data_IF_396751709714
#
_entry.id   IF_396751709714
#
_cell.length_a   1.000
_cell.length_b   1.000
_cell.length_c   1.000
_cell.angle_alpha   90.00
_cell.angle_beta   90.00
_cell.angle_gamma   90.00
#
_symmetry.space_group_name_H-M   'P 1'
#
loop_
_entity.id
_entity.type
_entity.pdbx_description
1 polymer ?
#
# COMPACT_ATOMS: atom_id res chain seq x y z
N UNK A 1 -14.25 77.49 7.99
CA UNK A 1 -14.27 75.90 8.76
C UNK A 1 -14.89 75.08 8.64
N UNK A 2 -15.25 74.27 7.68
CA UNK A 2 -16.01 73.02 7.51
C UNK A 2 -16.09 72.83 6.32
N UNK A 3 -14.90 71.64 6.19
CA UNK A 3 -14.47 70.74 5.07
C UNK A 3 -13.65 69.79 5.93
N UNK A 4 -13.81 68.52 5.95
CA UNK A 4 -12.67 67.76 6.26
C UNK A 4 -13.46 66.23 6.88
N UNK A 5 -14.80 65.78 7.22
CA UNK A 5 -15.69 65.36 8.35
C UNK A 5 -15.75 63.91 7.60
N UNK A 6 -15.87 63.97 5.90
CA UNK A 6 -16.50 62.66 5.45
C UNK A 6 -16.37 61.52 4.42
N UNK A 7 -15.00 61.42 4.98
CA UNK A 7 -13.98 60.86 4.02
C UNK A 7 -13.44 59.21 5.19
N UNK A 8 -13.91 59.07 6.35
CA UNK A 8 -13.42 58.26 7.20
C UNK A 8 -14.39 56.47 7.64
N UNK A 9 -15.15 56.93 7.14
CA UNK A 9 -16.17 55.94 7.43
C UNK A 9 -16.51 54.11 6.45
N UNK A 10 -15.39 55.07 5.14
CA UNK A 10 -15.84 53.75 4.23
C UNK A 10 -14.71 52.81 4.29
N UNK A 11 -13.28 52.98 4.49
CA UNK A 11 -12.24 52.15 4.90
C UNK A 11 -12.55 51.26 6.20
N UNK A 12 -12.97 51.67 7.03
CA UNK A 12 -13.41 50.75 8.28
C UNK A 12 -14.57 49.86 7.80
N UNK A 13 -15.31 49.78 7.22
CA UNK A 13 -16.56 49.35 7.03
C UNK A 13 -15.91 48.29 5.72
N UNK A 14 -15.14 48.57 5.13
CA UNK A 14 -13.98 47.55 4.21
C UNK A 14 -13.53 46.66 4.71
N UNK A 15 -12.71 47.09 5.34
CA UNK A 15 -11.57 46.03 6.52
C UNK A 15 -12.41 45.54 7.13
N UNK A 16 -13.01 45.89 7.83
CA UNK A 16 -14.28 44.41 8.68
C UNK A 16 -14.82 43.75 8.01
N UNK A 17 -15.19 44.00 6.65
CA UNK A 17 -15.94 42.85 5.68
C UNK A 17 -14.73 42.04 5.58
N UNK A 18 -13.74 42.21 5.06
CA UNK A 18 -12.66 41.76 5.04
C UNK A 18 -12.02 40.30 5.45
N UNK A 19 -11.95 41.25 6.94
CA UNK A 19 -11.80 40.45 8.36
C UNK A 19 -12.71 39.64 8.84
N UNK A 20 -14.06 39.87 8.50
CA UNK A 20 -15.41 38.73 8.73
C UNK A 20 -14.94 37.73 7.15
N UNK A 21 -14.90 38.01 6.72
CA UNK A 21 -14.66 37.20 5.81
C UNK A 21 -13.03 36.51 5.73
N UNK A 22 -12.43 36.91 6.51
CA UNK A 22 -10.97 35.85 6.67
C UNK A 22 -11.37 35.03 7.84
N UNK A 23 -12.07 35.58 8.37
CA UNK A 23 -12.25 34.87 10.28
C UNK A 23 -13.07 33.67 9.49
N UNK A 24 -14.32 33.48 8.15
CA UNK A 24 -15.05 32.87 7.92
C UNK A 24 -14.40 31.85 7.21
N UNK A 25 -13.38 31.92 6.31
CA UNK A 25 -12.67 31.14 5.35
C UNK A 25 -11.68 30.15 6.22
N UNK A 26 -11.11 30.74 7.62
CA UNK A 26 -10.23 30.67 8.51
C UNK A 26 -11.07 29.36 9.70
N UNK A 27 -12.19 29.49 10.08
CA UNK A 27 -13.27 28.41 10.72
C UNK A 27 -13.71 27.19 9.44
N UNK A 28 -14.06 27.82 8.50
CA UNK A 28 -14.30 26.50 7.57
C UNK A 28 -13.21 25.76 7.03
N UNK A 29 -12.20 26.61 6.96
CA UNK A 29 -10.69 25.24 7.03
C UNK A 29 -10.19 24.53 8.62
N UNK A 30 -10.62 25.00 9.33
CA UNK A 30 -10.26 24.09 10.74
C UNK A 30 -11.33 23.43 10.52
N UNK A 31 -12.38 23.69 10.35
CA UNK A 31 -13.52 22.15 10.38
C UNK A 31 -13.52 21.20 9.50
N UNK A 32 -12.82 21.85 8.23
CA UNK A 32 -12.35 20.67 7.51
C UNK A 32 -11.45 19.99 7.89
N UNK A 33 -10.25 20.29 8.27
CA UNK A 33 -9.08 19.42 8.52
C UNK A 33 -9.94 18.77 10.08
N UNK A 34 -10.42 19.09 10.86
CA UNK A 34 -11.10 18.63 11.96
C UNK A 34 -12.12 16.81 11.19
N UNK A 35 -12.70 17.34 10.09
CA UNK A 35 -13.42 16.37 9.49
C UNK A 35 -12.54 14.94 8.97
N UNK A 36 -11.60 15.81 8.43
CA UNK A 36 -10.69 15.23 7.65
C UNK A 36 -9.72 14.19 8.49
N UNK A 37 -9.18 14.53 9.21
CA UNK A 37 -9.04 13.79 10.43
C UNK A 37 -9.71 12.92 11.33
N UNK A 38 -11.06 13.59 11.42
CA UNK A 38 -11.68 12.14 12.17
C UNK A 38 -12.06 10.92 10.59
N UNK A 39 -12.47 11.09 9.85
CA UNK A 39 -12.17 10.22 8.51
C UNK A 39 -11.08 8.98 8.64
N UNK A 40 -9.86 10.07 8.28
CA UNK A 40 -8.79 8.96 8.78
C UNK A 40 -8.51 8.20 10.25
N UNK A 41 -8.90 8.79 11.00
CA UNK A 41 -8.90 7.67 12.19
C UNK A 41 -9.72 6.60 12.36
N UNK A 42 -11.17 6.99 11.75
CA UNK A 42 -12.20 6.08 11.65
C UNK A 42 -11.57 4.95 10.50
N UNK A 43 -11.07 5.30 9.33
CA UNK A 43 -10.02 4.81 8.15
C UNK A 43 -9.12 3.15 8.67
N UNK A 44 -8.59 4.26 9.57
CA UNK A 44 -7.10 3.48 10.50
C UNK A 44 -8.00 2.44 11.45
N UNK A 45 -9.06 2.82 12.25
CA UNK A 45 -9.78 1.62 12.60
C UNK A 45 -10.34 0.50 12.08
N UNK A 46 -11.41 0.90 10.78
CA UNK A 46 -11.84 -0.15 9.37
C UNK A 46 -10.44 -0.71 9.13
N UNK A 47 -9.01 -0.31 8.97
CA UNK A 47 -8.25 -1.43 8.37
C UNK A 47 -7.78 -1.91 9.29
N UNK A 48 -7.03 -1.63 10.45
CA UNK A 48 -6.92 -2.82 11.25
C UNK A 48 -7.49 -4.03 11.97
N UNK A 49 -9.18 -3.46 11.66
CA UNK A 49 -10.10 -4.62 12.24
C UNK A 49 -10.17 -5.47 10.80
N UNK A 50 -10.50 -4.91 9.85
CA UNK A 50 -10.58 -5.65 8.82
C UNK A 50 -9.24 -6.53 8.37
N UNK A 51 -8.36 -6.27 8.07
CA UNK A 51 -6.59 -6.62 8.27
C UNK A 51 -6.60 -8.08 9.47
N UNK A 52 -6.71 -7.85 10.47
CA UNK A 52 -7.23 -9.11 11.52
C UNK A 52 -7.82 -9.97 11.18
N UNK A 53 -9.05 -9.69 10.74
CA UNK A 53 -10.20 -10.38 10.54
C UNK A 53 -9.61 -11.40 9.00
N UNK A 54 -9.06 -10.59 8.00
CA UNK A 54 -8.91 -11.09 7.15
C UNK A 54 -7.74 -11.92 7.45
N UNK A 55 -6.83 -12.00 8.37
CA UNK A 55 -5.53 -12.96 8.49
C UNK A 55 -6.22 -13.92 8.99
N UNK A 56 -6.86 -13.99 10.35
CA UNK A 56 -7.90 -14.89 10.98
C UNK A 56 -8.36 -16.06 10.19
N UNK A 57 -9.24 -15.57 8.99
CA UNK A 57 -9.88 -16.97 8.04
C UNK A 57 -9.01 -16.71 7.01
N UNK A 58 -7.87 -16.38 6.75
CA UNK A 58 -6.31 -17.11 6.21
C UNK A 58 -6.43 -18.42 7.09
N UNK A 59 -5.82 -18.27 8.23
CA UNK A 59 -5.61 -18.92 9.06
C UNK A 59 -6.91 -20.26 9.49
N UNK A 60 -7.81 -20.27 8.76
CA UNK A 60 -8.75 -20.96 9.15
C UNK A 60 -8.73 -21.84 7.57
N UNK A 61 -8.24 -21.29 6.61
CA UNK A 61 -8.08 -21.78 5.28
C UNK A 61 -9.35 -21.19 4.70
N UNK A 62 -10.49 -19.88 4.66
CA UNK A 62 -11.50 -19.85 4.20
C UNK A 62 -10.97 -18.68 3.64
N UNK A 63 -10.52 -18.82 2.59
CA UNK A 63 -9.91 -17.77 1.06
C UNK A 63 -10.58 -16.69 0.65
N UNK A 64 -12.02 -17.24 0.27
CA UNK A 64 -13.39 -16.30 0.36
C UNK A 64 -13.26 -15.26 1.36
N UNK A 65 -13.59 -15.60 2.53
CA UNK A 65 -14.48 -14.91 3.60
C UNK A 65 -13.12 -13.55 3.82
N UNK A 66 -11.82 -14.23 3.86
CA UNK A 66 -10.80 -13.62 4.24
C UNK A 66 -10.35 -12.30 3.15
N UNK A 67 -10.57 -12.85 1.59
CA UNK A 67 -10.73 -12.01 0.55
C UNK A 67 -11.62 -10.38 0.54
N UNK A 68 -12.97 -10.83 1.16
CA UNK A 68 -14.12 -9.78 1.54
C UNK A 68 -13.22 -9.14 2.72
N UNK A 69 -12.67 -9.41 3.83
CA UNK A 69 -11.99 -8.53 4.66
C UNK A 69 -10.90 -7.89 4.16
N UNK A 70 -10.04 -8.20 3.12
CA UNK A 70 -9.17 -7.62 2.40
C UNK A 70 -9.39 -6.17 1.56
N UNK A 71 -10.65 -6.73 0.68
CA UNK A 71 -11.44 -5.73 0.18
C UNK A 71 -11.80 -4.80 0.58
N UNK A 72 -12.49 -4.73 2.35
CA UNK A 72 -12.37 -3.67 2.94
C UNK A 72 -11.78 -3.11 3.47
N UNK A 73 -10.43 -3.85 4.09
CA UNK A 73 -9.10 -3.12 4.37
C UNK A 73 -8.41 -2.20 2.95
N UNK A 74 -8.82 -2.76 2.40
CA UNK A 74 -8.51 -1.76 0.88
C UNK A 74 -9.15 -0.67 0.83
N UNK A 75 -10.12 -0.39 0.63
CA UNK A 75 -11.59 0.42 0.42
C UNK A 75 -10.72 1.60 2.13
N UNK A 76 -10.16 0.83 2.95
CA UNK A 76 -10.22 1.76 3.91
C UNK A 76 -8.42 2.77 4.13
N UNK A 77 -7.89 1.86 3.47
CA UNK A 77 -6.37 2.02 3.02
C UNK A 77 -6.06 3.22 1.91
N UNK A 78 -7.01 3.10 0.95
CA UNK A 78 -7.41 4.37 0.18
C UNK A 78 -7.36 5.72 0.44
N UNK A 79 -7.89 5.72 1.63
CA UNK A 79 -8.21 7.25 2.48
C UNK A 79 -7.16 7.20 3.22
N UNK A 80 -6.25 6.16 3.59
CA UNK A 80 -5.21 6.95 4.17
C UNK A 80 -3.52 6.92 3.20
N UNK A 81 -3.77 6.72 2.14
CA UNK A 81 -2.81 6.56 1.31
C UNK A 81 -1.85 7.23 1.28
N UNK A 82 -2.17 8.70 1.01
CA UNK A 82 -1.26 10.11 1.07
C UNK A 82 -0.46 10.59 2.49
N UNK A 83 -1.15 9.59 3.39
CA UNK A 83 -1.03 10.05 4.71
C UNK A 83 0.15 8.63 5.49
N UNK A 84 -0.10 7.16 4.72
CA UNK A 84 -0.11 6.27 5.44
C UNK A 84 0.55 5.17 4.28
N UNK A 85 1.03 5.60 3.65
CA UNK A 85 1.06 5.04 2.37
C UNK A 85 1.50 3.17 2.00
N UNK A 86 1.58 2.96 3.53
CA UNK A 86 2.52 1.44 3.43
C UNK A 86 1.07 0.41 4.27
N UNK A 87 -0.22 1.13 4.47
CA UNK A 87 -1.07 0.12 4.39
C UNK A 87 -1.65 0.17 3.36
N UNK A 88 -1.90 0.79 2.38
CA UNK A 88 -1.99 0.50 1.26
C UNK A 88 -1.22 -0.68 0.15
N UNK A 89 -0.07 -1.06 0.98
CA UNK A 89 1.02 -1.45 0.31
C UNK A 89 0.65 -2.72 0.33
N UNK A 90 0.74 -2.86 2.37
CA UNK A 90 0.19 -4.01 3.08
C UNK A 90 -0.62 -4.76 2.30
N UNK A 91 -1.81 -4.09 2.44
CA UNK A 91 -3.13 -5.02 2.04
C UNK A 91 -3.06 -5.40 0.65
N UNK A 92 -2.52 -4.48 -0.52
CA UNK A 92 -2.24 -5.30 -1.85
C UNK A 92 -1.41 -6.77 -1.99
N UNK A 93 -0.71 -6.95 -0.92
CA UNK A 93 0.61 -7.96 -0.41
C UNK A 93 -0.51 -9.23 -0.35
N UNK A 94 -1.30 -8.98 0.90
CA UNK A 94 -2.03 -9.89 1.33
C UNK A 94 -3.19 -10.20 0.06
N UNK A 95 -4.33 -9.01 -1.02
CA UNK A 95 -4.47 -9.97 -2.22
C UNK A 95 -3.89 -10.06 -2.75
N UNK A 96 -2.91 -10.11 -3.29
CA UNK A 96 -1.49 -10.64 -4.20
C UNK A 96 -1.53 -12.17 -3.59
N UNK A 97 -1.44 -12.47 -2.65
CA UNK A 97 -1.39 -13.78 -1.53
C UNK A 97 -2.53 -14.57 -2.44
N UNK A 98 -3.54 -14.05 -1.85
CA UNK A 98 -4.87 -14.66 -2.13
C UNK A 98 -5.35 -14.77 -3.79
N UNK A 99 -5.12 -13.94 -4.39
CA UNK A 99 -5.06 -14.08 -5.68
C UNK A 99 -4.11 -15.32 -6.40
N UNK A 100 -3.62 -15.58 -6.03
CA UNK A 100 -2.02 -16.50 -5.97
C UNK A 100 -2.40 -17.92 -5.85
N UNK A 101 -3.19 -17.99 -4.58
CA UNK A 101 -4.13 -19.08 -3.69
C UNK A 101 -4.88 -19.27 -4.76
N UNK A 102 -5.39 -18.66 -5.42
CA UNK A 102 -7.27 -19.12 -6.32
C UNK A 102 -7.03 -19.20 -7.48
N UNK A 103 -5.72 -19.16 -7.84
CA UNK A 103 -5.32 -19.77 -9.66
C UNK A 103 -5.54 -18.07 -10.63
N UNK A 104 -5.34 -16.99 -9.67
CA UNK A 104 -4.86 -15.71 -10.39
C UNK A 104 -3.76 -14.92 -10.46
N UNK A 105 -2.89 -15.71 -11.19
CA UNK A 105 -1.26 -15.27 -11.14
C UNK A 105 -1.57 -13.69 -11.51
N UNK A 106 -1.74 -12.92 -12.74
CA UNK A 106 -2.09 -12.35 -13.51
C UNK A 106 -2.66 -10.54 -12.51
N UNK A 107 -4.02 -11.24 -11.77
CA UNK A 107 -4.70 -9.78 -10.66
C UNK A 107 -3.36 -9.79 -9.70
N UNK A 108 -2.86 -10.84 -9.30
CA UNK A 108 -1.34 -11.24 -8.29
C UNK A 108 -0.15 -10.11 -8.96
N UNK A 109 0.53 -9.95 -10.11
CA UNK A 109 1.11 -8.99 -10.72
C UNK A 109 0.59 -7.71 -10.57
N UNK A 110 -0.80 -7.36 -10.78
CA UNK A 110 -0.40 -6.01 -10.95
C UNK A 110 -0.74 -5.36 -9.74
N UNK A 111 -1.24 -6.61 -8.40
CA UNK A 111 -1.56 -5.83 -7.22
C UNK A 111 0.18 -5.72 -6.44
N UNK A 112 1.02 -6.56 -6.95
CA UNK A 112 2.35 -6.13 -6.36
C UNK A 112 3.17 -5.50 -7.11
N UNK A 113 3.08 -4.81 -8.73
CA UNK A 113 3.89 -3.89 -9.08
C UNK A 113 3.02 -2.24 -9.00
N UNK A 114 1.64 -1.96 -8.62
CA UNK A 114 1.14 -1.32 -8.10
C UNK A 114 1.98 -0.75 -6.89
N UNK A 115 2.23 -1.49 -5.87
CA UNK A 115 3.04 -1.36 -4.61
C UNK A 115 4.64 -1.10 -4.51
N UNK A 116 5.12 -2.10 -5.70
CA UNK A 116 6.52 -1.81 -5.39
C UNK A 116 7.23 -0.80 -5.43
N UNK A 117 6.93 0.58 -6.09
CA UNK A 117 7.48 1.56 -5.56
C UNK A 117 7.46 2.44 -3.90
N UNK A 118 6.18 1.71 -3.80
CA UNK A 118 6.08 2.33 -1.99
C UNK A 118 7.39 1.67 -1.20
N UNK A 119 7.06 0.18 -1.39
CA UNK A 119 8.20 -0.71 -1.19
C UNK A 119 9.87 -0.20 -1.07
N UNK A 120 10.09 0.08 -2.68
CA UNK A 120 11.94 0.90 -2.84
C UNK A 120 12.08 1.83 -1.87
N UNK A 121 11.21 3.08 -2.05
CA UNK A 121 10.97 4.04 -1.29
C UNK A 121 11.58 4.34 0.30
N UNK A 122 10.82 2.99 0.93
CA UNK A 122 10.49 2.67 2.02
C UNK A 122 11.91 2.25 2.80
N UNK A 123 12.25 0.78 2.28
CA UNK A 123 12.77 -0.31 2.28
C UNK A 123 14.02 -0.41 1.90
N UNK A 124 15.43 -0.70 2.09
CA UNK A 124 16.36 -0.79 1.51
C UNK A 124 16.20 -2.69 0.63
N UNK A 125 16.99 -2.54 0.02
CA UNK A 125 16.86 -3.90 -0.95
C UNK A 125 16.86 -5.32 -0.25
N UNK A 126 17.95 -4.82 0.61
CA UNK A 126 18.60 -6.36 1.55
C UNK A 126 17.30 -6.24 2.92
N UNK A 127 16.58 -5.12 2.84
CA UNK A 127 15.67 -5.65 4.09
C UNK A 127 14.16 -6.41 3.51
N UNK A 128 14.23 -7.93 4.89
CA UNK A 128 13.17 -8.37 4.87
C UNK A 128 11.89 -8.53 3.88
N UNK A 129 11.49 -7.05 4.45
CA UNK A 129 9.71 -6.78 3.70
C UNK A 129 10.03 -6.54 2.26
N UNK A 130 11.16 -6.15 2.00
CA UNK A 130 11.80 -5.69 0.34
C UNK A 130 11.89 -6.91 -0.17
N UNK A 131 12.55 -8.35 0.65
CA UNK A 131 12.73 -9.61 0.00
C UNK A 131 11.77 -10.46 -0.39
N UNK A 132 10.39 -10.49 0.91
CA UNK A 132 9.42 -10.90 0.58
C UNK A 132 8.54 -10.56 -0.49
N UNK A 133 8.67 -9.33 -0.71
CA UNK A 133 8.51 -8.53 -2.28
C UNK A 133 8.77 -9.00 -2.74
N UNK A 134 9.91 -9.10 -3.40
CA UNK A 134 10.50 -10.12 -4.54
C UNK A 134 10.24 -11.17 -4.74
N UNK A 135 10.38 -11.80 -3.43
CA UNK A 135 9.95 -13.23 -4.02
C UNK A 135 8.41 -13.42 -4.16
N UNK A 136 7.16 -12.79 -3.54
CA UNK A 136 6.64 -12.99 -4.09
C UNK A 136 5.88 -12.46 -5.74
N UNK A 137 6.95 -11.57 -6.03
CA UNK A 137 6.67 -11.17 -7.70
C UNK A 137 7.55 -12.10 -8.27
N UNK A 138 8.61 -12.66 -8.04
CA UNK A 138 8.95 -14.07 -8.68
C UNK A 138 8.01 -15.29 -8.84
N UNK A 139 6.96 -15.66 -7.36
CA UNK A 139 5.88 -16.63 -7.46
C UNK A 139 4.81 -16.46 -8.31
N UNK A 140 4.30 -15.43 -8.48
CA UNK A 140 3.38 -14.97 -9.10
C UNK A 140 3.83 -14.83 -10.67
N UNK A 141 4.96 -14.84 -11.54
CA UNK A 141 5.47 -14.86 -12.47
C UNK A 141 5.52 -15.87 -12.46
N UNK A 142 5.90 -16.80 -12.19
CA UNK A 142 6.38 -18.41 -12.18
C UNK A 142 4.87 -18.76 -12.18
N UNK A 143 3.47 -18.67 -11.43
CA UNK A 143 2.10 -19.27 -11.31
C UNK A 143 1.90 -18.97 -12.63
N UNK A 144 2.16 -17.73 -12.79
CA UNK A 144 1.63 -17.41 -14.56
C UNK A 144 2.10 -17.71 -15.96
N UNK A 145 3.32 -18.38 -15.69
CA UNK A 145 4.02 -18.91 -17.12
C UNK A 145 4.99 -18.21 -17.62
N UNK A 146 5.12 -17.09 -16.78
CA UNK A 146 6.35 -16.25 -17.27
C UNK A 146 7.49 -16.63 -16.90
N UNK A 147 8.43 -17.50 -17.20
CA UNK A 147 9.54 -18.35 -16.73
C UNK A 147 10.96 -16.98 -17.03
N UNK A 148 10.66 -16.64 -17.93
CA UNK A 148 12.18 -15.57 -17.82
C UNK A 148 11.64 -15.16 -16.67
N UNK A 149 11.01 -14.10 -16.72
CA UNK A 149 10.69 -12.71 -15.49
C UNK A 149 10.66 -13.58 -14.42
N UNK A 150 10.22 -14.91 -13.98
CA UNK A 150 10.33 -15.41 -13.16
C UNK A 150 11.77 -15.27 -12.37
N UNK A 151 12.54 -16.09 -13.47
CA UNK A 151 13.79 -16.70 -13.05
C UNK A 151 15.14 -14.89 -12.68
N UNK A 152 14.38 -14.10 -13.61
CA UNK A 152 14.61 -12.41 -13.46
C UNK A 152 14.56 -11.99 -11.74
N UNK A 153 13.27 -12.26 -10.92
CA UNK A 153 13.29 -12.17 -9.78
C UNK A 153 13.15 -13.22 -8.67
N UNK A 154 13.83 -14.21 -8.95
CA UNK A 154 14.51 -15.19 -7.92
C UNK A 154 15.95 -14.65 -8.11
N UNK A 155 16.36 -14.49 -9.39
CA UNK A 155 17.76 -13.89 -9.33
C UNK A 155 18.15 -12.46 -8.43
N UNK A 156 17.17 -11.56 -8.62
CA UNK A 156 17.03 -10.14 -7.75
C UNK A 156 17.10 -10.72 -6.56
N UNK A 157 16.00 -11.71 -5.59
CA UNK A 157 15.61 -11.98 -4.67
C UNK A 157 17.05 -12.38 -3.98
N UNK A 158 17.65 -13.43 -4.53
CA UNK A 158 19.11 -14.30 -3.98
C UNK A 158 19.92 -13.57 -3.55
N UNK A 159 20.24 -12.33 -5.00
CA UNK A 159 21.81 -11.42 -4.65
C UNK A 159 21.04 -11.16 -3.78
N UNK A 160 19.95 -10.07 -3.33
CA UNK A 160 19.51 -9.32 -2.24
C UNK A 160 19.89 -10.48 -0.66
N UNK A 161 19.70 -11.43 -1.05
CA UNK A 161 19.79 -12.23 0.23
C UNK A 161 21.21 -13.08 -0.13
N UNK A 162 22.25 -12.53 -0.37
CA UNK A 162 23.55 -12.68 -0.68
C UNK A 162 24.60 -12.68 1.27
N UNK A 163 23.56 -11.65 2.07
CA UNK A 163 24.63 -11.56 3.17
C UNK A 163 23.81 -12.59 4.08
N UNK A 164 23.02 -13.07 4.09
CA UNK A 164 22.24 -14.43 4.96
C UNK A 164 22.45 -15.62 4.37
N UNK A 165 22.83 -16.28 5.88
CA UNK A 165 23.51 -17.73 5.69
C UNK A 165 22.09 -18.98 4.96
N UNK A 166 24.10 -19.78 4.79
CA UNK A 166 22.78 -20.89 3.74
C UNK A 166 21.60 -21.72 4.14
N UNK A 167 21.61 -21.90 5.45
CA UNK A 167 20.79 -21.96 6.67
C UNK A 167 19.71 -21.17 7.08
N UNK A 168 19.49 -20.40 6.46
CA UNK A 168 18.67 -19.30 6.76
C UNK A 168 16.82 -19.71 5.83
N UNK A 169 15.72 -20.21 6.96
CA UNK A 169 14.89 -20.84 6.61
C UNK A 169 14.53 -20.11 4.96
N UNK A 170 14.18 -18.38 5.04
CA UNK A 170 13.47 -17.78 3.65
C UNK A 170 14.00 -17.91 2.53
N UNK A 171 16.03 -18.15 2.79
CA UNK A 171 17.03 -18.12 1.57
C UNK A 171 16.55 -19.94 1.06
N UNK A 172 16.39 -20.41 1.93
CA UNK A 172 16.17 -21.97 1.12
C UNK A 172 14.92 -22.24 0.80
N UNK A 173 13.63 -21.61 1.23
CA UNK A 173 12.46 -21.45 0.63
C UNK A 173 12.57 -21.09 -1.27
N UNK A 174 13.10 -19.59 -0.94
CA UNK A 174 13.52 -19.06 -2.37
C UNK A 174 14.68 -19.85 -3.48
N UNK A 175 15.31 -20.49 -2.60
CA UNK A 175 16.11 -21.21 -3.70
C UNK A 175 15.33 -22.89 -3.96
N UNK A 176 14.65 -23.16 -3.44
CA UNK A 176 13.33 -24.44 -3.66
C UNK A 176 12.51 -24.12 -5.13
N UNK A 177 12.01 -22.85 -4.68
CA UNK A 177 11.18 -21.88 -5.64
C UNK A 177 11.92 -21.80 -6.83
N UNK A 178 13.31 -21.43 -7.06
CA UNK A 178 13.60 -21.34 -7.93
C UNK A 178 14.42 -22.12 -8.38
N UNK A 179 14.69 -23.63 -8.20
CA UNK A 179 15.37 -24.78 -8.17
C UNK A 179 13.96 -25.70 -9.12
N UNK A 180 12.80 -25.17 -8.91
CA UNK A 180 11.55 -25.47 -9.32
C UNK A 180 11.09 -25.03 -11.19
N UNK A 181 11.25 -24.01 -10.64
CA UNK A 181 11.32 -23.09 -12.13
C UNK A 181 12.20 -23.49 -13.12
N UNK A 182 13.71 -23.62 -12.39
CA UNK A 182 14.73 -24.03 -13.43
C UNK A 182 14.59 -25.13 -14.04
N UNK A 183 13.64 -26.45 -13.46
CA UNK A 183 13.62 -27.79 -14.16
C UNK A 183 12.05 -27.38 -15.25
N UNK A 184 11.20 -26.78 -14.67
CA UNK A 184 10.32 -26.21 -15.86
C UNK A 184 11.12 -26.38 -17.25
N UNK A 185 12.10 -24.74 -16.89
CA UNK A 185 12.48 -24.14 -17.97
C UNK A 185 13.47 -25.71 -18.78
N UNK A 186 13.65 -26.07 -18.00
CA UNK A 186 14.32 -27.45 -18.78
C UNK A 186 13.20 -28.56 -19.20
N UNK A 187 12.41 -28.45 -18.77
CA UNK A 187 11.74 -29.81 -19.43
C UNK A 187 10.85 -28.71 -20.84
N UNK A 188 10.89 -27.79 -21.11
CA UNK A 188 10.40 -26.53 -21.80
C UNK A 188 10.99 -26.59 -23.01
N UNK A 189 12.51 -26.79 -22.69
CA UNK A 189 13.96 -26.32 -23.95
C UNK A 189 13.55 -27.61 -24.53
#
# INVERSE_FOLDING_TARGET
MADDEKYLDKETSAEKVVAEGALSASVALSTSVSAEMALQDEALKSFIRSMFFGRQELARDDIATAREFFIDALNAAIVLRDVHPLYYAQVQIELASIYMLDGDPESAICFLFDVLPIYENVYPRTHHSMLDMYHLVANAHHLYGMLAEAKHWYELTLMNMAHLALDNVDKKIVVENYANLLEECRRAA
#
